data_IF_276153531225
#
_entry.id   IF_276153531225
#
_cell.length_a   1.000
_cell.length_b   1.000
_cell.length_c   1.000
_cell.angle_alpha   90.00
_cell.angle_beta   90.00
_cell.angle_gamma   90.00
#
_symmetry.space_group_name_H-M   'P 1'
#
loop_
_entity.id
_entity.type
_entity.pdbx_description
1 polymer ?
#
# COMPACT_ATOMS: atom_id res chain seq x y z
N UNK A 1 24.34 -22.36 27.05
CA UNK A 1 24.85 -21.11 27.69
C UNK A 1 25.07 -19.86 27.10
N UNK A 2 26.02 -19.99 26.22
CA UNK A 2 26.50 -19.03 25.10
C UNK A 2 25.61 -18.89 23.46
N UNK A 3 24.59 -19.74 23.50
CA UNK A 3 23.75 -19.91 22.09
C UNK A 3 22.77 -18.40 23.27
N UNK A 4 22.24 -19.03 24.31
CA UNK A 4 20.98 -18.23 24.58
C UNK A 4 21.61 -16.59 25.05
N UNK A 5 22.98 -16.32 24.96
CA UNK A 5 23.13 -14.69 25.49
C UNK A 5 23.25 -14.35 24.03
N UNK A 6 24.20 -14.98 23.25
CA UNK A 6 23.93 -14.55 21.93
C UNK A 6 22.65 -14.17 21.43
N UNK A 7 21.69 -14.87 21.66
CA UNK A 7 20.65 -14.70 21.27
C UNK A 7 19.46 -13.56 21.54
N UNK A 8 19.93 -13.39 23.80
CA UNK A 8 19.83 -12.00 23.80
C UNK A 8 20.48 -10.65 23.31
N UNK A 9 22.09 -11.16 23.24
CA UNK A 9 22.55 -9.93 22.51
C UNK A 9 21.47 -10.09 21.10
N UNK A 10 21.23 -10.37 20.07
CA UNK A 10 21.42 -10.55 18.81
C UNK A 10 19.23 -9.18 19.19
N UNK A 11 18.81 -9.80 19.85
CA UNK A 11 17.51 -9.76 19.95
C UNK A 11 17.66 -8.52 20.55
N UNK A 12 18.56 -7.68 21.46
CA UNK A 12 18.60 -6.17 21.92
C UNK A 12 19.01 -5.21 20.39
N UNK A 13 20.27 -5.81 19.64
CA UNK A 13 20.32 -5.49 18.66
C UNK A 13 19.19 -4.91 17.77
N UNK A 14 18.15 -6.05 17.11
CA UNK A 14 17.13 -6.14 16.49
C UNK A 14 15.84 -5.21 17.11
N UNK A 15 15.91 -5.42 18.12
CA UNK A 15 15.13 -3.94 18.44
C UNK A 15 15.21 -2.48 18.10
N UNK A 16 16.72 -2.26 17.69
CA UNK A 16 16.89 -0.82 17.57
C UNK A 16 16.65 -0.96 15.53
N UNK A 17 16.35 -1.76 15.11
CA UNK A 17 16.32 -2.43 13.57
C UNK A 17 14.42 -2.13 13.45
N UNK A 18 13.78 -2.38 14.10
CA UNK A 18 12.61 -2.40 14.33
C UNK A 18 12.09 -1.12 14.62
N UNK A 19 12.38 -0.57 15.50
CA UNK A 19 12.31 0.74 15.67
C UNK A 19 12.70 1.87 14.58
N UNK A 20 13.31 1.66 14.12
CA UNK A 20 13.88 2.66 12.91
C UNK A 20 13.33 2.27 11.80
N UNK A 21 12.66 1.03 11.51
CA UNK A 21 11.85 0.57 10.74
C UNK A 21 10.15 1.52 10.45
N UNK A 22 9.61 1.10 11.90
CA UNK A 22 8.59 2.12 12.46
C UNK A 22 8.77 3.86 12.08
N UNK A 23 9.84 4.30 12.39
CA UNK A 23 10.45 5.45 12.12
C UNK A 23 10.14 5.92 10.93
N UNK A 24 10.39 4.90 10.20
CA UNK A 24 10.36 5.45 8.98
C UNK A 24 9.11 5.21 8.36
N UNK A 25 8.41 4.43 8.29
CA UNK A 25 6.88 4.31 7.96
C UNK A 25 5.64 5.50 8.77
N UNK A 26 6.23 5.59 9.67
CA UNK A 26 5.32 7.17 10.57
C UNK A 26 5.89 8.09 9.71
N UNK A 27 7.24 8.18 9.00
CA UNK A 27 7.53 9.60 8.59
C UNK A 27 6.75 9.57 6.88
N UNK A 28 6.55 8.40 6.16
CA UNK A 28 6.23 8.19 5.06
C UNK A 28 4.70 8.81 5.43
N UNK A 29 3.98 8.20 6.37
CA UNK A 29 2.47 7.70 6.20
C UNK A 29 2.43 9.25 7.34
N UNK A 30 2.56 10.60 7.73
CA UNK A 30 1.90 11.21 8.48
C UNK A 30 1.51 11.92 7.77
N UNK A 31 0.83 12.13 6.88
CA UNK A 31 0.09 13.16 6.29
C UNK A 31 -1.10 12.42 6.12
N UNK A 32 -1.17 10.99 5.63
CA UNK A 32 -2.58 10.56 6.12
C UNK A 32 -3.66 10.66 6.89
N UNK A 33 -4.79 11.45 6.76
CA UNK A 33 -5.56 11.60 7.70
C UNK A 33 -6.91 11.80 6.93
N UNK A 34 -7.99 11.30 7.58
CA UNK A 34 -9.55 11.18 7.10
C UNK A 34 -9.82 12.65 7.03
N UNK A 35 -10.37 13.07 5.93
CA UNK A 35 -10.53 14.38 5.30
C UNK A 35 -11.69 13.87 4.96
N UNK A 36 -12.43 13.75 4.10
CA UNK A 36 -14.15 13.87 3.99
C UNK A 36 -14.64 12.34 4.16
N UNK A 37 -15.87 12.08 4.43
CA UNK A 37 -16.57 10.89 4.24
C UNK A 37 -16.49 10.05 3.21
N UNK A 38 -16.65 10.39 2.12
CA UNK A 38 -16.83 9.60 0.80
C UNK A 38 -15.98 10.83 -0.64
N UNK A 39 -15.26 9.79 -1.29
CA UNK A 39 -14.74 10.71 -2.22
C UNK A 39 -15.62 10.57 -3.50
N UNK A 40 -16.74 9.65 -3.77
CA UNK A 40 -17.42 9.59 -4.73
C UNK A 40 -16.56 8.14 -6.25
N UNK A 41 -15.53 7.44 -5.39
CA UNK A 41 -15.11 6.09 -6.02
C UNK A 41 -15.81 5.36 -6.75
N UNK A 42 -15.82 4.99 -7.95
CA UNK A 42 -16.32 3.66 -8.43
C UNK A 42 -15.00 2.55 -8.71
N UNK A 43 -13.85 3.06 -8.73
CA UNK A 43 -13.24 1.96 -8.78
C UNK A 43 -12.72 1.43 -7.85
N UNK A 44 -12.04 0.23 -7.12
CA UNK A 44 -11.61 -0.57 -6.40
C UNK A 44 -10.41 -1.70 -6.93
N UNK A 45 -9.96 -2.47 -5.78
CA UNK A 45 -9.03 -3.45 -5.66
C UNK A 45 -10.03 -4.71 -5.65
N UNK A 46 -9.21 -5.65 -6.15
CA UNK A 46 -10.12 -7.18 -6.26
C UNK A 46 -9.27 -7.75 -5.04
N UNK A 47 -10.15 -8.25 -4.33
CA UNK A 47 -9.76 -9.06 -3.11
C UNK A 47 -9.72 -10.70 -3.75
N UNK A 48 -8.62 -11.40 -3.01
CA UNK A 48 -9.05 -12.65 -3.30
C UNK A 48 -8.32 -13.39 -2.12
N UNK A 49 -8.56 -14.96 -1.92
CA UNK A 49 -7.42 -15.47 -0.95
C UNK A 49 -6.10 -15.35 -0.88
N UNK A 50 -5.74 -14.76 0.19
CA UNK A 50 -4.33 -15.32 -0.39
C UNK A 50 -3.64 -16.89 0.15
N UNK A 51 -2.96 -17.41 -0.57
CA UNK A 51 -2.66 -18.95 -0.11
C UNK A 51 -1.24 -18.79 -0.65
N UNK A 52 -0.20 -19.76 0.11
CA UNK A 52 0.51 -20.17 -0.39
C UNK A 52 0.88 -21.83 -0.84
N UNK A 53 0.93 -21.92 -1.81
CA UNK A 53 0.59 -23.60 -2.56
C UNK A 53 -1.00 -23.82 -2.43
N UNK A 54 -0.97 -24.75 -1.16
CA UNK A 54 -2.27 -25.68 -1.16
C UNK A 54 -2.32 -24.84 0.62
N UNK A 55 -2.01 -24.22 1.22
CA UNK A 55 -1.48 -23.39 2.49
C UNK A 55 -2.98 -22.98 1.99
N UNK A 56 -3.94 -22.29 2.66
CA UNK A 56 -4.49 -21.16 3.08
C UNK A 56 -3.79 -20.09 4.34
N UNK A 57 -3.49 -18.77 3.79
CA UNK A 57 -2.79 -18.06 4.57
C UNK A 57 -3.84 -17.20 5.05
N UNK A 58 -4.76 -16.16 4.45
CA UNK A 58 -5.90 -15.13 5.25
C UNK A 58 -7.05 -15.42 3.93
N UNK A 59 -8.29 -15.90 4.47
CA UNK A 59 -9.37 -16.31 3.72
C UNK A 59 -9.68 -15.04 3.40
N UNK A 60 -10.67 -14.56 2.25
CA UNK A 60 -11.40 -13.93 1.65
C UNK A 60 -12.23 -13.10 3.09
N UNK A 61 -13.21 -14.32 3.52
CA UNK A 61 -13.89 -13.29 4.47
C UNK A 61 -13.24 -12.44 5.44
N UNK A 62 -12.12 -13.32 5.90
CA UNK A 62 -11.62 -11.96 6.88
C UNK A 62 -11.47 -10.58 6.37
N UNK A 63 -10.40 -10.76 4.93
CA UNK A 63 -10.02 -9.86 4.41
C UNK A 63 -11.30 -8.58 4.02
N UNK A 64 -12.29 -9.22 3.63
CA UNK A 64 -13.89 -8.52 3.36
C UNK A 64 -14.26 -7.66 4.92
N UNK A 65 -13.93 -7.91 6.29
CA UNK A 65 -14.44 -7.19 7.42
C UNK A 65 -14.31 -6.10 7.50
N UNK A 66 -15.02 -4.98 7.43
CA UNK A 66 -14.73 -3.67 8.03
C UNK A 66 -14.15 -2.76 6.95
N UNK A 67 -15.13 -3.47 4.94
CA UNK A 67 -14.52 -3.22 4.10
C UNK A 67 -15.84 -2.31 3.49
N UNK A 68 -16.01 -1.68 2.54
CA UNK A 68 -17.10 -1.22 1.65
C UNK A 68 -17.18 -1.91 -0.39
N UNK A 69 -18.31 -2.01 -0.51
CA UNK A 69 -17.92 -2.75 -1.83
C UNK A 69 -17.97 -1.87 -2.49
N UNK A 70 -17.47 -1.84 -3.80
CA UNK A 70 -17.69 -0.43 -4.93
C UNK A 70 -19.17 -0.97 -5.96
N UNK A 71 -19.65 -1.83 -5.56
CA UNK A 71 -20.88 -1.87 -6.16
C UNK A 71 -21.96 -2.80 -5.32
N UNK A 72 -22.97 -2.75 -5.59
CA UNK A 72 -24.40 -3.62 -4.87
C UNK A 72 -24.01 -5.00 -5.11
N UNK A 73 -23.62 -5.62 -4.47
CA UNK A 73 -23.92 -7.66 -4.80
C UNK A 73 -25.40 -7.85 -4.47
N UNK A 74 -26.03 -8.49 -5.35
CA UNK A 74 -27.23 -9.46 -5.51
C UNK A 74 -27.05 -10.92 -5.40
N UNK A 75 -28.08 -12.15 -4.61
CA UNK A 75 -27.88 -13.37 -4.74
C UNK A 75 -28.22 -13.48 -6.03
N UNK A 76 -27.58 -14.55 -6.58
CA UNK A 76 -27.30 -15.06 -8.28
C UNK A 76 -28.91 -15.54 -8.64
N UNK A 77 -29.17 -16.02 -7.35
CA UNK A 77 -30.16 -17.63 -7.32
C UNK A 77 -31.71 -16.63 -7.10
N UNK A 78 -31.52 -15.61 -5.68
CA UNK A 78 -32.85 -15.32 -4.93
C UNK A 78 -33.22 -13.46 -6.13
N UNK A 79 -32.11 -13.55 -6.60
CA UNK A 79 -31.68 -11.43 -6.59
C UNK A 79 -32.26 -10.39 -5.29
N UNK A 80 -32.11 -11.39 -3.99
CA UNK A 80 -32.41 -10.49 -2.97
C UNK A 80 -30.41 -9.98 -2.59
N UNK A 81 -30.52 -8.78 -1.99
CA UNK A 81 -30.00 -8.05 -2.13
C UNK A 81 -28.99 -8.09 -0.93
N UNK A 82 -27.65 -8.23 -0.86
CA UNK A 82 -26.56 -9.65 0.05
C UNK A 82 -25.90 -8.50 0.66
N UNK A 83 -25.45 -7.13 -0.30
CA UNK A 83 -24.67 -5.96 0.34
C UNK A 83 -24.74 -5.02 -0.46
N UNK A 84 -24.99 -3.68 0.37
CA UNK A 84 -24.92 -2.62 -0.48
C UNK A 84 -23.49 -1.71 -0.38
N UNK A 85 -23.44 -1.18 -1.64
CA UNK A 85 -21.73 -0.06 -1.85
C UNK A 85 -22.02 0.54 -0.80
N UNK A 86 -23.01 1.42 -0.21
CA UNK A 86 -23.10 2.05 1.16
C UNK A 86 -23.02 1.32 2.13
N UNK A 87 -22.99 0.14 2.39
CA UNK A 87 -23.22 -0.53 3.86
C UNK A 87 -21.56 -1.29 4.36
N UNK A 88 -21.58 -1.00 5.39
CA UNK A 88 -20.08 -1.52 6.27
C UNK A 88 -20.34 -3.13 6.00
N UNK A 89 -19.42 -3.99 5.25
CA UNK A 89 -19.35 -5.65 5.93
C UNK A 89 -18.69 -5.82 7.18
N UNK A 90 -19.82 -6.48 8.02
CA UNK A 90 -19.50 -7.43 8.87
C UNK A 90 -19.58 -8.69 8.90
N UNK A 91 -19.03 -9.61 10.21
CA UNK A 91 -18.34 -10.75 9.60
C UNK A 91 -19.18 -11.61 9.05
N UNK A 92 -20.77 -11.16 9.92
CA UNK A 92 -21.81 -12.64 8.79
C UNK A 92 -22.41 -11.98 7.23
N UNK A 93 -22.02 -10.91 6.95
CA UNK A 93 -22.11 -10.23 5.49
C UNK A 93 -20.95 -11.06 4.70
N UNK A 94 -19.75 -10.64 5.51
CA UNK A 94 -18.58 -11.35 4.66
C UNK A 94 -19.19 -12.75 4.09
N UNK A 95 -18.93 -13.88 5.00
CA UNK A 95 -19.48 -15.04 5.55
C UNK A 95 -20.76 -15.55 4.23
N UNK A 96 -21.47 -14.56 3.89
CA UNK A 96 -22.54 -14.54 2.68
C UNK A 96 -21.91 -14.27 1.62
N UNK A 97 -21.26 -13.25 1.63
CA UNK A 97 -20.29 -12.61 0.22
C UNK A 97 -19.72 -13.84 -0.41
N UNK A 98 -18.87 -14.57 0.28
CA UNK A 98 -18.15 -15.80 0.18
C UNK A 98 -18.96 -17.02 -0.68
N UNK A 99 -19.97 -16.98 0.48
CA UNK A 99 -20.91 -18.03 0.18
C UNK A 99 -21.54 -17.92 -1.47
N UNK A 100 -21.67 -16.74 -1.75
CA UNK A 100 -22.61 -15.81 -3.38
C UNK A 100 -21.45 -16.48 -4.57
N UNK A 101 -20.15 -15.73 -4.00
CA UNK A 101 -18.99 -15.49 -4.76
C UNK A 101 -18.84 -17.51 -5.28
N UNK A 102 -18.67 -18.21 -4.48
CA UNK A 102 -18.41 -19.67 -4.71
C UNK A 102 -19.62 -20.13 -5.42
N UNK A 103 -20.94 -19.64 -5.45
CA UNK A 103 -21.76 -20.10 -5.83
C UNK A 103 -21.89 -19.52 -7.47
N UNK A 104 -21.56 -18.46 -7.47
CA UNK A 104 -20.91 -18.10 -8.96
C UNK A 104 -20.08 -18.63 -9.86
N UNK A 105 -19.11 -19.38 -8.78
CA UNK A 105 -17.59 -19.88 -9.31
C UNK A 105 -16.66 -18.44 -9.46
N UNK A 106 -16.64 -17.72 -9.14
CA UNK A 106 -15.87 -16.50 -8.67
C UNK A 106 -14.87 -16.43 -7.27
N UNK A 107 -14.02 -16.42 -7.66
CA UNK A 107 -12.83 -16.28 -6.77
C UNK A 107 -11.99 -15.02 -6.27
N UNK A 108 -12.89 -13.70 -7.08
CA UNK A 108 -12.34 -11.98 -6.72
C UNK A 108 -13.10 -11.38 -6.00
N UNK A 109 -13.72 -10.41 -5.48
CA UNK A 109 -14.47 -9.16 -5.29
C UNK A 109 -14.12 -8.01 -5.39
N UNK A 110 -14.61 -7.08 -6.07
CA UNK A 110 -14.14 -6.00 -6.00
C UNK A 110 -14.50 -4.83 -4.45
N UNK A 111 -13.53 -4.31 -4.09
CA UNK A 111 -13.68 -3.46 -2.70
C UNK A 111 -13.28 -2.41 -2.99
N UNK A 112 -14.17 -0.88 -2.01
CA UNK A 112 -13.35 0.12 -1.88
C UNK A 112 -11.86 0.23 -1.05
N UNK A 113 -10.81 0.24 -1.45
CA UNK A 113 -9.96 0.94 -1.17
C UNK A 113 -8.76 1.98 -1.02
N UNK A 114 -7.76 2.33 0.03
CA UNK A 114 -7.52 3.66 0.16
C UNK A 114 -6.40 3.77 -0.77
N UNK A 115 -6.09 2.50 -1.78
CA UNK A 115 -5.44 2.77 -2.85
C UNK A 115 -5.44 3.24 -4.19
N UNK A 116 -6.87 3.50 -4.61
CA UNK A 116 -8.14 3.87 -5.33
C UNK A 116 -8.78 4.63 -4.86
N UNK A 117 -8.65 5.61 -3.43
CA UNK A 117 -9.69 7.08 -3.45
C UNK A 117 -8.90 7.88 -3.87
N UNK A 118 -9.89 8.63 -4.57
CA UNK A 118 -9.83 10.03 -5.11
C UNK A 118 -9.40 11.55 -4.57
N UNK A 119 -9.81 11.12 -2.87
CA UNK A 119 -9.78 12.49 -2.35
C UNK A 119 -8.71 13.20 -2.59
N UNK A 120 -8.52 14.44 -2.63
CA UNK A 120 -7.25 15.62 -3.18
C UNK A 120 -6.41 15.38 -2.12
N UNK A 121 -6.30 15.31 -0.60
CA UNK A 121 -5.58 15.23 0.54
C UNK A 121 -5.80 14.05 1.40
N UNK A 122 -5.08 13.38 2.09
CA UNK A 122 -5.34 12.32 3.04
C UNK A 122 -6.37 11.43 2.19
N UNK A 123 -7.23 10.48 2.47
CA UNK A 123 -8.41 9.81 2.47
C UNK A 123 -9.74 9.76 3.10
N UNK A 124 -10.52 9.20 2.15
CA UNK A 124 -11.92 9.47 2.77
C UNK A 124 -12.24 8.11 3.67
N UNK A 125 -13.46 8.37 4.63
CA UNK A 125 -13.46 7.04 5.44
C UNK A 125 -14.48 6.17 4.95
N UNK A 126 -15.06 6.22 3.64
CA UNK A 126 -15.55 4.89 3.12
C UNK A 126 -14.22 4.36 2.52
N UNK A 127 -13.28 4.80 2.23
CA UNK A 127 -12.50 3.70 1.25
C UNK A 127 -10.93 3.20 2.50
N UNK A 128 -11.64 3.75 4.01
CA UNK A 128 -10.51 3.59 4.97
C UNK A 128 -11.16 2.26 5.18
N UNK A 129 -12.90 2.30 5.97
CA UNK A 129 -13.91 1.61 6.15
C UNK A 129 -13.60 1.44 7.30
N UNK A 130 -13.45 0.41 8.41
CA UNK A 130 -14.03 0.74 9.87
C UNK A 130 -12.59 0.78 10.64
N UNK A 131 -12.92 1.54 11.95
CA UNK A 131 -11.61 1.69 12.77
C UNK A 131 -11.62 0.39 13.50
N UNK A 132 -10.85 -0.53 13.33
CA UNK A 132 -10.27 -1.38 14.28
C UNK A 132 -10.65 -1.79 15.50
N UNK A 133 -10.22 -0.65 16.56
CA UNK A 133 -11.07 -0.56 17.85
C UNK A 133 -11.88 -0.41 18.00
N UNK A 134 -13.01 -0.06 17.41
CA UNK A 134 -14.73 0.05 17.77
C UNK A 134 -15.83 -0.40 17.12
N UNK A 135 -15.03 -1.32 15.49
CA UNK A 135 -15.91 -1.72 14.53
C UNK A 135 -16.75 -0.94 13.84
N UNK A 136 -16.55 0.23 14.17
CA UNK A 136 -17.43 1.61 13.44
C UNK A 136 -16.60 2.16 12.53
N UNK A 137 -17.22 2.87 11.64
CA UNK A 137 -16.77 3.49 10.18
C UNK A 137 -16.16 4.98 10.99
N UNK A 138 -14.67 4.98 10.27
CA UNK A 138 -13.82 5.78 10.92
C UNK A 138 -14.50 6.95 10.99
N UNK A 139 -13.81 7.89 11.87
CA UNK A 139 -14.09 9.22 11.78
C UNK A 139 -13.34 10.13 11.28
N UNK A 140 -13.93 11.19 10.68
CA UNK A 140 -13.01 12.69 9.98
C UNK A 140 -12.14 13.43 11.06
N UNK A 141 -11.18 13.23 10.65
CA UNK A 141 -9.71 13.86 11.62
C UNK A 141 -9.32 12.34 12.16
N UNK A 142 -9.42 11.31 11.33
CA UNK A 142 -8.79 10.14 12.30
C UNK A 142 -6.82 10.34 11.70
N UNK A 143 -6.06 10.40 12.07
CA UNK A 143 -4.30 10.00 11.81
C UNK A 143 -4.38 8.62 11.49
N UNK A 144 -4.66 8.11 10.23
CA UNK A 144 -4.72 6.82 9.96
C UNK A 144 -3.68 6.30 9.23
N UNK A 145 -2.16 7.13 8.86
CA UNK A 145 -0.90 6.41 8.67
C UNK A 145 -0.77 6.56 9.47
N UNK A 146 -0.19 7.45 10.56
CA UNK A 146 0.11 6.98 11.95
C UNK A 146 -0.25 5.84 12.48
N UNK A 147 -1.45 5.27 12.52
CA UNK A 147 -2.15 4.37 13.28
C UNK A 147 -1.72 3.31 12.01
N UNK A 148 -1.58 3.51 11.09
CA UNK A 148 -1.17 2.11 10.30
C UNK A 148 0.30 1.64 9.81
N UNK A 149 1.39 2.92 10.55
CA UNK A 149 2.43 2.98 10.73
C UNK A 149 3.11 2.34 11.86
N UNK A 150 2.01 2.71 13.43
CA UNK A 150 2.61 1.39 14.63
C UNK A 150 2.20 0.41 14.15
N UNK A 151 0.44 -0.10 13.99
CA UNK A 151 0.70 -1.16 14.06
C UNK A 151 1.38 -2.27 12.83
N UNK A 152 2.04 -2.27 11.98
CA UNK A 152 3.04 -2.43 11.66
C UNK A 152 4.34 -2.79 12.17
N UNK A 153 4.51 -2.11 12.91
CA UNK A 153 6.09 -1.67 13.55
C UNK A 153 5.76 -2.22 14.87
N UNK A 154 4.53 -2.60 15.70
CA UNK A 154 4.84 -3.45 16.92
C UNK A 154 4.84 -4.29 16.94
N UNK A 155 4.64 -5.14 15.93
CA UNK A 155 4.91 -6.47 16.20
C UNK A 155 6.13 -6.71 14.92
N UNK A 156 7.34 -5.99 14.89
CA UNK A 156 8.42 -5.84 14.37
C UNK A 156 9.32 -6.05 15.32
N UNK A 157 9.29 -5.82 16.37
CA UNK A 157 10.16 -6.44 17.85
C UNK A 157 9.93 -8.08 17.80
N UNK A 158 8.60 -8.99 17.39
CA UNK A 158 8.45 -9.94 17.65
C UNK A 158 8.87 -10.85 16.79
N UNK A 159 8.75 -10.20 15.71
CA UNK A 159 9.49 -10.66 14.31
C UNK A 159 10.86 -11.28 14.54
N UNK A 160 11.52 -10.30 15.04
CA UNK A 160 13.46 -10.01 15.27
C UNK A 160 13.30 -11.43 16.40
N UNK A 161 12.77 -11.81 17.36
CA UNK A 161 12.72 -12.58 18.73
C UNK A 161 12.61 -13.86 17.82
N UNK A 162 11.67 -14.30 16.93
CA UNK A 162 11.49 -15.57 16.05
C UNK A 162 12.31 -16.19 15.47
N UNK A 163 13.26 -14.88 14.38
CA UNK A 163 13.62 -15.83 13.32
C UNK A 163 15.36 -17.12 13.97
N UNK A 164 14.91 -16.94 15.33
CA UNK A 164 16.10 -17.46 16.07
C UNK A 164 16.10 -19.40 15.97
N UNK A 165 14.75 -19.49 16.21
CA UNK A 165 13.97 -20.45 16.19
C UNK A 165 14.17 -21.62 15.43
N UNK A 166 14.27 -21.39 13.83
CA UNK A 166 14.11 -22.00 12.93
C UNK A 166 15.41 -22.53 12.06
N UNK A 167 16.14 -23.09 12.89
CA UNK A 167 17.41 -24.14 12.71
C UNK A 167 17.63 -24.99 12.11
N UNK A 168 16.62 -24.83 10.47
CA UNK A 168 16.31 -25.72 9.63
C UNK A 168 17.61 -25.49 8.01
N UNK A 169 17.60 -26.34 7.40
CA UNK A 169 18.44 -26.16 6.04
C UNK A 169 17.54 -25.28 5.63
N UNK A 170 18.52 -24.32 5.29
CA UNK A 170 17.90 -22.73 4.60
C UNK A 170 17.53 -23.59 2.74
N UNK A 171 16.42 -23.47 2.53
CA UNK A 171 16.02 -23.02 1.44
C UNK A 171 16.89 -21.87 0.43
N UNK A 172 16.79 -22.12 -0.93
CA UNK A 172 17.21 -20.58 -0.85
C UNK A 172 16.02 -19.20 -1.10
N UNK A 173 15.06 -19.44 -0.86
CA UNK A 173 13.81 -19.13 -0.63
C UNK A 173 13.90 -18.31 1.01
N UNK A 174 14.62 -18.84 2.14
CA UNK A 174 14.94 -18.33 2.97
C UNK A 174 16.19 -17.47 3.46
N UNK A 175 16.79 -16.70 2.43
CA UNK A 175 17.84 -16.21 2.42
C UNK A 175 17.63 -15.03 3.49
N UNK A 176 16.46 -14.59 3.05
CA UNK A 176 16.01 -13.00 3.83
C UNK A 176 14.49 -13.56 4.60
N UNK A 177 14.01 -14.33 5.88
CA UNK A 177 12.85 -13.96 6.69
C UNK A 177 12.82 -12.93 7.57
N UNK A 178 11.42 -12.91 7.71
CA UNK A 178 11.27 -12.06 8.90
C UNK A 178 11.12 -10.76 8.70
N UNK A 179 11.83 -9.37 9.54
CA UNK A 179 11.75 -8.25 9.80
C UNK A 179 12.56 -7.62 8.31
N UNK A 180 13.95 -7.94 7.71
CA UNK A 180 14.76 -7.77 6.61
C UNK A 180 13.81 -7.64 5.36
N UNK A 181 13.05 -8.73 5.41
CA UNK A 181 12.14 -9.08 4.36
C UNK A 181 11.08 -7.65 3.86
N UNK A 182 10.27 -7.82 5.35
CA UNK A 182 9.72 -6.42 5.16
C UNK A 182 10.26 -4.66 5.27
N UNK A 183 11.48 -5.02 5.49
CA UNK A 183 12.14 -4.08 5.32
C UNK A 183 12.43 -3.70 3.87
N UNK A 184 12.72 -5.02 3.23
CA UNK A 184 13.67 -5.01 1.21
C UNK A 184 11.55 -4.74 1.06
N UNK A 185 10.91 -4.96 0.81
CA UNK A 185 9.61 -4.67 0.34
C UNK A 185 9.19 -3.32 0.13
N UNK A 186 9.29 -2.63 1.64
CA UNK A 186 8.71 -1.66 1.42
C UNK A 186 10.49 -0.21 1.22
N UNK A 187 11.51 -0.47 1.25
CA UNK A 187 12.48 0.10 0.45
C UNK A 187 12.34 -0.18 -0.88
N UNK A 188 11.76 -0.92 -1.51
CA UNK A 188 11.68 -1.27 -2.82
C UNK A 188 13.13 -1.98 -3.15
N UNK A 189 13.83 -2.52 -2.37
CA UNK A 189 15.30 -2.66 -2.81
C UNK A 189 15.01 -3.94 -3.92
N UNK A 190 16.28 -4.34 -4.55
CA UNK A 190 15.99 -5.44 -5.21
C UNK A 190 16.62 -6.88 -4.54
N UNK A 191 16.01 -8.09 -4.36
CA UNK A 191 16.26 -9.04 -3.59
C UNK A 191 17.24 -9.74 -4.27
N UNK A 192 18.02 -9.97 -3.01
CA UNK A 192 19.24 -10.74 -3.30
C UNK A 192 18.89 -12.21 -4.02
N UNK A 193 19.25 -12.68 -5.21
CA UNK A 193 18.58 -13.51 -5.79
C UNK A 193 17.31 -13.82 -6.48
N UNK A 194 17.08 -12.47 -7.14
CA UNK A 194 15.98 -11.88 -7.69
C UNK A 194 15.35 -12.75 -8.93
N UNK A 195 14.18 -13.43 -8.55
CA UNK A 195 13.61 -14.15 -9.57
C UNK A 195 13.81 -13.19 -10.88
N UNK A 196 14.19 -14.16 -12.16
CA UNK A 196 14.04 -13.56 -13.67
C UNK A 196 12.40 -13.50 -14.20
N UNK A 197 11.56 -12.57 -14.36
CA UNK A 197 10.12 -12.86 -14.79
C UNK A 197 10.04 -12.65 -16.18
N UNK A 198 9.20 -12.63 -17.23
CA UNK A 198 8.82 -12.79 -18.82
C UNK A 198 8.29 -11.54 -18.83
N UNK A 199 8.58 -10.84 -19.82
CA UNK A 199 8.25 -9.82 -20.17
C UNK A 199 6.98 -9.63 -20.62
N UNK A 200 6.80 -10.79 -21.85
CA UNK A 200 5.68 -10.78 -22.59
C UNK A 200 5.08 -12.40 -22.75
N UNK A 201 4.27 -12.43 -23.03
CA UNK A 201 3.60 -13.61 -22.92
C UNK A 201 3.32 -14.75 -23.97
N UNK A 202 3.51 -15.80 -23.72
CA UNK A 202 4.09 -17.02 -24.70
C UNK A 202 4.89 -18.31 -24.38
N UNK A 203 5.52 -19.00 -24.65
CA UNK A 203 5.88 -20.46 -24.77
C UNK A 203 7.53 -20.47 -24.39
N UNK A 204 7.53 -21.59 -23.67
CA UNK A 204 9.05 -21.47 -23.00
C UNK A 204 9.48 -22.70 -24.02
N UNK A 205 11.18 -22.13 -23.80
CA UNK A 205 11.78 -23.03 -24.81
C UNK A 205 13.12 -22.94 -23.77
N UNK A 206 13.98 -24.07 -23.34
CA UNK A 206 14.69 -24.02 -22.31
C UNK A 206 16.23 -24.45 -23.66
N UNK A 207 17.01 -23.60 -23.57
CA UNK A 207 18.17 -23.90 -24.52
C UNK A 207 19.64 -23.99 -23.39
N UNK A 208 20.82 -24.79 -23.85
CA UNK A 208 21.65 -25.06 -23.21
C UNK A 208 22.87 -23.69 -24.13
N UNK A 209 23.29 -23.09 -24.12
CA UNK A 209 23.99 -21.65 -24.83
C UNK A 209 25.77 -21.93 -24.02
N UNK A 210 26.43 -22.31 -24.66
CA UNK A 210 27.99 -22.19 -24.09
C UNK A 210 28.14 -22.37 -22.74
N UNK A 211 27.05 -23.71 -21.71
CA UNK A 211 27.49 -23.94 -20.82
C UNK A 211 26.22 -22.94 -19.58
N UNK A 212 25.41 -21.96 -20.44
CA UNK A 212 24.89 -21.43 -19.67
C UNK A 212 23.66 -21.40 -19.79
N UNK A 213 22.36 -22.01 -19.17
CA UNK A 213 20.78 -22.42 -19.62
C UNK A 213 19.94 -20.69 -19.72
N UNK A 214 19.47 -20.84 -20.92
CA UNK A 214 18.86 -19.78 -21.75
C UNK A 214 17.66 -20.27 -21.91
N UNK A 215 16.41 -19.33 -21.16
CA UNK A 215 15.06 -19.34 -21.21
C UNK A 215 14.69 -18.38 -22.39
N UNK A 216 14.09 -19.07 -23.47
CA UNK A 216 13.72 -17.98 -24.36
C UNK A 216 11.99 -18.23 -24.69
N UNK A 217 11.48 -17.28 -24.33
CA UNK A 217 9.98 -17.17 -24.28
C UNK A 217 9.19 -16.40 -25.95
N UNK A 218 8.70 -17.41 -26.63
CA UNK A 218 8.22 -16.61 -27.83
C UNK A 218 6.60 -16.53 -27.64
N UNK A 219 6.19 -15.30 -28.43
CA UNK A 219 5.05 -14.76 -27.98
C UNK A 219 4.31 -15.62 -29.28
N UNK A 220 2.97 -15.65 -28.63
CA UNK A 220 2.14 -17.15 -30.06
C UNK A 220 1.16 -15.93 -31.13
N UNK A 221 1.71 -15.05 -30.86
CA UNK A 221 0.66 -13.89 -32.24
C UNK A 221 1.95 -13.82 -33.16
N UNK A 222 0.50 -14.83 -34.43
CA UNK A 222 1.13 -15.09 -35.97
C UNK A 222 1.66 -13.69 -36.85
N UNK A 223 1.37 -12.67 -36.30
CA UNK A 223 1.33 -11.35 -36.83
C UNK A 223 2.88 -11.10 -37.07
N UNK A 224 3.29 -10.70 -35.39
CA UNK A 224 4.44 -10.03 -34.84
C UNK A 224 5.24 -11.21 -34.38
N UNK A 225 5.70 -12.15 -34.14
CA UNK A 225 6.31 -13.09 -32.74
C UNK A 225 7.85 -12.46 -32.40
N UNK A 226 7.09 -11.93 -31.33
CA UNK A 226 8.24 -11.12 -30.34
C UNK A 226 8.84 -12.59 -29.61
N UNK A 227 10.34 -12.29 -29.69
CA UNK A 227 11.19 -13.53 -28.91
C UNK A 227 11.97 -13.23 -27.97
N UNK A 228 12.35 -13.03 -26.33
CA UNK A 228 13.14 -12.52 -25.58
C UNK A 228 13.48 -13.94 -24.94
N UNK A 229 14.53 -13.45 -24.97
CA UNK A 229 15.96 -14.09 -24.21
C UNK A 229 16.39 -13.82 -22.57
N UNK A 230 16.38 -15.28 -21.85
CA UNK A 230 16.89 -14.71 -20.46
C UNK A 230 18.05 -16.14 -20.50
N UNK A 231 19.18 -15.15 -19.95
CA UNK A 231 20.57 -15.39 -19.70
C UNK A 231 20.09 -16.26 -18.31
N UNK A 232 20.27 -17.41 -17.53
CA UNK A 232 20.11 -17.97 -16.33
C UNK A 232 21.33 -17.83 -15.30
N UNK A 233 21.92 -16.99 -14.83
CA UNK A 233 23.06 -17.10 -14.02
C UNK A 233 23.22 -18.55 -13.28
N UNK A 234 24.18 -18.90 -12.96
CA UNK A 234 24.67 -20.29 -13.00
C UNK A 234 24.48 -20.27 -11.17
N UNK A 235 23.86 -21.52 -10.40
CA UNK A 235 22.82 -21.76 -9.51
C UNK A 235 21.56 -21.23 -9.44
N UNK A 236 20.80 -20.83 -10.01
CA UNK A 236 19.89 -20.37 -9.89
C UNK A 236 18.94 -21.85 -10.50
N UNK A 237 17.82 -22.01 -10.06
CA UNK A 237 16.67 -23.02 -9.93
C UNK A 237 15.35 -22.44 -11.03
N UNK A 238 15.36 -23.14 -12.41
CA UNK A 238 14.31 -22.78 -13.17
C UNK A 238 12.97 -23.41 -12.30
N UNK A 239 11.84 -22.76 -12.51
CA UNK A 239 11.01 -23.14 -11.93
C UNK A 239 9.85 -23.75 -13.43
N UNK A 240 9.93 -22.41 -14.59
CA UNK A 240 8.82 -23.56 -15.54
C UNK A 240 9.65 -24.48 -16.20
N UNK A 241 8.62 -25.21 -17.23
CA UNK A 241 8.70 -26.32 -17.85
C UNK A 241 9.37 -26.16 -19.52
N UNK A 242 9.65 -26.86 -20.14
CA UNK A 242 9.65 -26.63 -21.72
C UNK A 242 8.40 -26.85 -22.01
N UNK A 243 8.38 -26.10 -22.92
CA UNK A 243 7.06 -25.89 -23.16
C UNK A 243 5.39 -25.72 -23.29
N UNK A 244 6.44 -25.14 -21.50
CA UNK A 244 5.09 -24.41 -20.59
C UNK A 244 4.59 -23.23 -20.93
N UNK A 245 3.01 -23.17 -21.37
CA UNK A 245 2.73 -21.56 -21.55
C UNK A 245 2.89 -21.06 -20.27
N UNK A 246 2.97 -19.29 -20.81
CA UNK A 246 3.57 -18.32 -19.53
C UNK A 246 3.09 -16.69 -19.77
N UNK A 247 2.48 -16.26 -18.88
CA UNK A 247 2.19 -14.91 -18.60
C UNK A 247 3.04 -14.04 -18.37
N UNK A 248 2.96 -12.85 -19.02
CA UNK A 248 4.05 -11.72 -19.12
C UNK A 248 4.35 -11.50 -17.12
N UNK A 249 4.94 -11.27 -16.31
CA UNK A 249 5.33 -10.81 -14.94
C UNK A 249 5.52 -12.49 -14.53
N UNK A 250 5.19 -13.66 -14.88
CA UNK A 250 5.48 -15.19 -14.28
C UNK A 250 6.60 -15.04 -13.56
N UNK A 251 7.56 -15.54 -12.45
CA UNK A 251 8.36 -16.01 -12.64
C UNK A 251 9.03 -17.23 -13.22
N UNK A 252 10.55 -17.16 -14.21
CA UNK A 252 10.78 -17.92 -14.46
C UNK A 252 12.14 -19.03 -13.69
N UNK A 253 12.30 -18.55 -12.73
CA UNK A 253 13.35 -19.27 -11.57
C UNK A 253 12.80 -18.76 -10.17
N UNK A 254 13.09 -19.85 -9.40
CA UNK A 254 12.67 -19.69 -7.97
C UNK A 254 13.80 -18.29 -7.23
N UNK A 255 13.13 -17.79 -6.66
CA UNK A 255 12.75 -16.39 -6.20
C UNK A 255 12.23 -15.39 -5.55
N UNK A 256 12.52 -14.46 -5.11
CA UNK A 256 11.73 -13.31 -4.75
C UNK A 256 11.48 -12.27 -5.80
N UNK A 257 10.32 -12.06 -6.36
CA UNK A 257 10.18 -11.20 -7.56
C UNK A 257 10.96 -9.80 -7.03
N UNK A 258 11.51 -9.10 -8.28
CA UNK A 258 11.99 -7.63 -8.19
C UNK A 258 10.36 -6.65 -7.88
N UNK A 259 9.96 -5.50 -7.32
CA UNK A 259 8.65 -4.82 -7.20
C UNK A 259 8.72 -4.44 -8.54
N UNK A 260 9.82 -3.33 -8.96
CA UNK A 260 10.18 -2.84 -9.84
C UNK A 260 10.15 -2.99 -11.59
N UNK A 261 10.22 -4.89 -11.99
CA UNK A 261 10.38 -5.05 -12.87
C UNK A 261 8.36 -5.37 -13.26
N UNK A 262 8.00 -5.84 -11.87
CA UNK A 262 6.60 -6.28 -11.79
C UNK A 262 5.38 -4.78 -12.06
N UNK A 263 6.30 -3.75 -11.51
CA UNK A 263 5.82 -2.27 -12.18
C UNK A 263 5.74 -1.95 -13.86
N UNK A 264 7.26 -2.58 -14.56
CA UNK A 264 7.05 -2.44 -15.45
C UNK A 264 6.46 -3.33 -16.70
N UNK A 265 6.20 -4.08 -16.06
CA UNK A 265 5.27 -5.33 -17.00
C UNK A 265 4.09 -5.18 -16.96
N UNK A 266 3.68 -5.42 -15.54
CA UNK A 266 1.98 -5.52 -15.27
C UNK A 266 1.63 -4.45 -14.62
N UNK A 267 2.34 -3.29 -14.19
CA UNK A 267 1.53 -2.06 -13.67
C UNK A 267 1.59 -2.23 -12.39
N UNK A 268 0.30 -0.79 -12.09
CA UNK A 268 0.91 -0.11 -10.49
C UNK A 268 -0.09 -1.28 -9.38
N UNK A 269 -1.64 -1.87 -10.14
CA UNK A 269 -2.15 -2.28 -9.19
C UNK A 269 -1.23 -4.16 -9.04
N UNK A 270 -0.74 -4.45 -9.89
CA UNK A 270 0.21 -5.52 -9.25
C UNK A 270 0.96 -5.48 -8.78
N UNK A 271 1.54 -4.31 -8.99
CA UNK A 271 3.12 -3.98 -7.54
C UNK A 271 2.03 -4.13 -6.38
N UNK A 272 0.86 -3.47 -6.06
CA UNK A 272 0.15 -2.85 -5.01
C UNK A 272 -0.14 -4.63 -4.46
N UNK A 273 -0.59 -4.98 -5.11
CA UNK A 273 -1.00 -6.44 -4.64
C UNK A 273 0.01 -7.63 -3.84
N UNK A 274 0.99 -7.45 -4.89
CA UNK A 274 2.44 -8.37 -4.50
C UNK A 274 2.89 -7.89 -3.30
N UNK A 275 2.94 -6.29 -3.32
CA UNK A 275 3.89 -6.36 -2.08
C UNK A 275 2.34 -6.19 -0.57
N UNK A 276 1.43 -5.96 -0.81
CA UNK A 276 0.19 -6.34 -0.01
C UNK A 276 0.55 -7.93 0.62
N UNK A 277 0.80 -8.33 -0.55
CA UNK A 277 0.45 -10.22 -0.25
C UNK A 277 2.03 -10.95 0.34
N UNK A 278 3.07 -10.16 -0.05
CA UNK A 278 4.48 -10.33 0.59
C UNK A 278 4.18 -10.51 1.87
N UNK A 279 3.93 -8.88 2.56
CA UNK A 279 3.96 -8.37 3.87
C UNK A 279 2.94 -9.19 4.41
N UNK A 280 1.77 -9.30 4.08
CA UNK A 280 1.10 -10.40 4.80
C UNK A 280 1.88 -12.08 5.00
N UNK A 281 2.23 -12.30 4.06
CA UNK A 281 2.72 -13.87 3.98
C UNK A 281 4.12 -13.91 5.40
N UNK A 282 4.69 -12.89 5.36
CA UNK A 282 5.77 -12.73 6.56
C UNK A 282 4.89 -12.40 7.58
N UNK A 283 4.10 -11.90 8.02
CA UNK A 283 3.19 -11.39 9.45
C UNK A 283 2.73 -12.61 9.75
N UNK A 284 2.24 -13.20 8.65
CA UNK A 284 1.21 -14.56 9.05
C UNK A 284 1.84 -15.50 9.45
N UNK A 285 2.74 -15.64 8.72
CA UNK A 285 3.94 -16.97 8.37
C UNK A 285 4.57 -17.30 10.37
N UNK A 286 4.38 -15.69 11.19
CA UNK A 286 5.11 -15.64 12.11
C UNK A 286 4.06 -15.37 13.38
N UNK A 287 2.79 -15.92 12.96
CA UNK A 287 1.66 -15.59 14.00
C UNK A 287 0.94 -14.51 14.16
N UNK A 288 1.18 -13.52 13.38
CA UNK A 288 0.91 -11.67 13.94
C UNK A 288 -0.20 -11.53 12.86
N UNK A 289 -0.78 -11.11 13.08
CA UNK A 289 -2.62 -10.56 12.03
C UNK A 289 -2.13 -8.85 12.30
N UNK A 290 -2.16 -8.74 10.98
CA UNK A 290 -2.37 -7.27 10.50
C UNK A 290 -3.21 -6.93 9.65
N UNK A 291 -4.20 -6.35 9.46
CA UNK A 291 -5.06 -5.98 8.45
C UNK A 291 -4.20 -4.94 7.28
N UNK A 292 -4.94 -5.23 5.95
CA UNK A 292 -4.32 -5.10 4.92
C UNK A 292 -4.71 -3.71 4.38
N UNK A 293 -5.53 -2.89 5.40
CA UNK A 293 -5.86 -1.32 5.12
C UNK A 293 -4.30 -0.62 5.80
N UNK A 294 -3.48 -1.49 6.77
CA UNK A 294 -2.27 -0.60 7.26
C UNK A 294 -1.45 -0.70 6.34
N UNK A 295 -1.40 -1.63 5.65
CA UNK A 295 -0.05 -1.79 4.12
C UNK A 295 -0.35 -0.93 2.86
N UNK A 296 -1.87 -1.21 2.95
CA UNK A 296 -2.35 -0.28 1.55
C UNK A 296 -2.21 1.21 1.99
N UNK A 297 -2.06 1.57 2.93
CA UNK A 297 -1.59 3.27 3.31
C UNK A 297 -0.70 3.70 2.98
N UNK A 298 0.46 2.93 3.11
CA UNK A 298 1.85 2.53 3.50
C UNK A 298 2.39 2.82 1.63
N UNK A 299 1.60 1.39 1.14
CA UNK A 299 2.08 1.15 -0.43
C UNK A 299 1.35 2.68 -1.21
N UNK A 300 0.31 3.01 -0.56
CA UNK A 300 -0.26 4.20 -1.53
C UNK A 300 0.79 5.07 -1.14
N UNK A 301 1.52 5.63 -0.01
CA UNK A 301 2.01 6.82 -0.15
C UNK A 301 3.55 6.57 -0.84
N UNK A 302 3.96 4.84 -1.18
CA UNK A 302 5.18 4.44 -2.09
C UNK A 302 4.87 4.91 -3.17
N UNK A 303 3.57 5.12 -3.60
CA UNK A 303 3.26 4.79 -5.03
C UNK A 303 2.52 6.30 -5.23
N UNK A 304 3.00 7.47 -4.76
CA UNK A 304 2.01 8.81 -4.46
C UNK A 304 2.49 9.38 -5.99
N UNK A 305 3.79 9.42 -6.09
CA UNK A 305 4.88 10.32 -6.85
C UNK A 305 5.29 9.55 -8.49
N UNK A 306 4.48 10.80 -9.34
CA UNK A 306 4.75 9.89 -10.88
C UNK A 306 5.78 10.81 -11.46
N UNK A 307 6.54 9.78 -12.48
CA UNK A 307 7.36 10.48 -13.14
C UNK A 307 6.96 11.41 -14.67
N UNK A 308 7.30 12.49 -14.52
CA UNK A 308 6.43 13.57 -15.90
C UNK A 308 7.70 12.36 -17.25
N UNK A 309 6.85 12.31 -18.13
CA UNK A 309 7.12 11.27 -19.92
C UNK A 309 7.28 12.96 -20.97
N UNK A 310 6.20 13.33 -20.79
CA UNK A 310 5.77 14.67 -21.68
C UNK A 310 4.94 15.43 -20.86
N UNK A 311 5.61 16.99 -20.83
CA UNK A 311 4.96 17.78 -20.17
C UNK A 311 3.38 18.37 -20.85
N UNK A 312 3.28 18.26 -22.21
CA UNK A 312 2.08 18.46 -22.65
C UNK A 312 2.43 20.33 -22.49
N UNK A 313 0.67 20.91 -22.32
CA UNK A 313 0.73 22.27 -22.01
C UNK A 313 1.31 22.74 -20.84
N UNK A 314 1.92 22.05 -20.18
CA UNK A 314 1.93 22.48 -18.59
C UNK A 314 3.26 23.00 -18.43
N UNK A 315 3.59 23.69 -17.97
CA UNK A 315 5.46 24.30 -17.00
C UNK A 315 6.40 23.30 -16.83
N UNK A 316 5.50 22.00 -16.29
CA UNK A 316 6.25 20.87 -15.84
C UNK A 316 7.45 20.52 -16.70
N UNK A 317 8.85 20.10 -16.08
CA UNK A 317 9.76 19.65 -16.37
C UNK A 317 9.46 18.15 -16.89
N UNK A 318 9.72 17.70 -18.66
CA UNK A 318 10.17 16.18 -18.33
C UNK A 318 11.07 15.35 -17.33
N UNK A 319 10.87 14.64 -16.95
CA UNK A 319 11.46 13.68 -15.68
C UNK A 319 11.47 14.20 -14.52
N UNK A 320 10.77 14.83 -14.33
CA UNK A 320 10.04 15.45 -12.63
C UNK A 320 9.83 14.61 -12.16
N UNK A 321 9.32 14.91 -10.56
CA UNK A 321 9.03 13.85 -9.95
C UNK A 321 7.91 14.37 -9.31
N UNK A 322 6.31 14.39 -9.64
CA UNK A 322 5.65 15.19 -8.92
C UNK A 322 3.99 14.39 -8.52
N UNK A 323 3.52 15.27 -7.14
CA UNK A 323 2.23 14.54 -7.19
C UNK A 323 1.16 13.99 -8.20
N UNK A 324 1.01 12.61 -7.76
CA UNK A 324 -0.09 12.21 -8.74
C UNK A 324 -1.30 13.17 -8.95
N UNK A 325 -1.92 13.38 -7.50
CA UNK A 325 -3.11 14.30 -7.40
C UNK A 325 -3.03 15.77 -8.09
N UNK A 326 -1.28 16.45 -8.22
CA UNK A 326 -1.35 17.55 -8.41
C UNK A 326 -0.88 17.54 -10.08
N UNK A 327 -0.71 16.18 -10.66
CA UNK A 327 -0.74 16.08 -11.96
C UNK A 327 -2.75 15.77 -12.76
N UNK A 328 -3.12 15.19 -11.50
CA UNK A 328 -4.61 14.97 -12.15
C UNK A 328 -5.44 16.25 -12.56
N UNK A 329 -5.19 17.40 -11.23
CA UNK A 329 -5.70 18.69 -11.72
C UNK A 329 -5.02 19.30 -12.49
N UNK A 330 -4.01 19.22 -12.45
CA UNK A 330 -3.23 19.85 -14.45
C UNK A 330 -4.34 19.25 -15.01
N UNK A 331 -4.12 18.17 -15.41
CA UNK A 331 -4.88 17.46 -16.61
C UNK A 331 -6.57 18.21 -16.41
N UNK A 332 -7.34 17.86 -15.44
CA UNK A 332 -8.43 18.64 -15.55
C UNK A 332 -8.57 19.61 -15.88
N UNK A 333 -7.71 21.11 -15.39
CA UNK A 333 -7.47 22.16 -16.26
C UNK A 333 -7.29 22.22 -17.44
N UNK A 334 -6.22 21.63 -17.99
CA UNK A 334 -5.89 21.68 -19.60
C UNK A 334 -7.17 20.63 -20.66
N UNK A 335 -8.31 19.82 -20.06
CA UNK A 335 -8.90 19.24 -20.65
C UNK A 335 -9.97 20.38 -20.81
N UNK A 336 -10.29 21.04 -19.84
CA UNK A 336 -11.31 22.46 -19.95
C UNK A 336 -10.72 23.06 -21.33
N UNK A 337 -9.53 23.47 -21.03
CA UNK A 337 -9.18 24.36 -22.53
C UNK A 337 -8.85 23.41 -23.57
N UNK A 338 -8.82 22.44 -23.71
CA UNK A 338 -9.34 21.36 -25.01
C UNK A 338 -10.85 21.77 -25.76
N UNK A 339 -11.71 21.35 -24.50
CA UNK A 339 -13.23 21.74 -24.43
C UNK A 339 -13.26 22.86 -24.66
N UNK A 340 -13.32 23.88 -24.61
CA UNK A 340 -12.77 25.22 -24.67
C UNK A 340 -12.92 25.82 -26.35
N UNK A 341 -11.60 24.35 -26.82
CA UNK A 341 -11.67 24.81 -28.05
C UNK A 341 -10.12 24.71 -28.51
N UNK A 342 -9.06 24.85 -28.01
CA UNK A 342 -7.90 25.28 -27.66
C UNK A 342 -7.20 23.96 -28.64
N UNK A 343 -7.20 23.75 -29.61
CA UNK A 343 -6.56 22.70 -30.24
C UNK A 343 -5.04 22.05 -30.25
N UNK A 344 -4.47 23.19 -29.69
CA UNK A 344 -3.20 23.35 -28.90
C UNK A 344 -2.70 21.96 -27.63
N UNK A 345 -3.61 22.74 -26.84
CA UNK A 345 -3.48 21.77 -25.49
C UNK A 345 -3.37 20.16 -25.62
N UNK A 346 -2.48 19.87 -25.03
CA UNK A 346 -2.26 18.37 -25.05
C UNK A 346 -2.13 17.97 -22.88
N UNK A 347 -2.61 16.85 -22.54
CA UNK A 347 -2.05 16.59 -21.62
C UNK A 347 -0.94 16.22 -21.36
N UNK A 348 -0.32 15.91 -20.21
CA UNK A 348 0.54 15.69 -19.61
C UNK A 348 0.80 14.03 -19.62
N UNK A 349 1.45 13.38 -20.12
CA UNK A 349 2.02 11.92 -19.81
C UNK A 349 2.64 11.59 -18.28
N UNK A 350 2.15 10.52 -18.01
CA UNK A 350 3.37 10.11 -16.72
C UNK A 350 3.30 8.68 -16.61
N UNK A 351 4.47 8.43 -16.26
CA UNK A 351 5.00 7.10 -16.20
C UNK A 351 5.23 6.83 -14.31
N UNK A 352 4.41 5.73 -13.87
CA UNK A 352 4.39 5.55 -12.32
C UNK A 352 5.81 5.10 -12.23
N UNK A 353 5.60 5.32 -10.46
CA UNK A 353 6.78 5.21 -9.86
C UNK A 353 6.93 4.56 -8.63
N UNK A 354 7.77 3.51 -8.44
CA UNK A 354 7.57 3.17 -6.78
C UNK A 354 8.71 3.35 -6.28
N UNK A 355 8.30 4.33 -5.15
CA UNK A 355 10.13 4.20 -4.58
C UNK A 355 9.90 3.34 -2.52
N UNK A 356 11.10 3.53 -2.93
CA UNK A 356 11.34 3.26 -1.20
C UNK A 356 10.33 4.46 0.26
N UNK A 357 10.32 3.79 1.26
CA UNK A 357 9.49 4.84 2.07
C UNK A 357 10.42 5.73 2.60
N UNK A 358 11.88 5.45 2.69
CA UNK A 358 13.21 6.05 3.10
C UNK A 358 13.11 7.37 1.79
N UNK A 359 12.94 6.81 0.93
CA UNK A 359 13.19 8.01 -0.28
C UNK A 359 11.60 8.90 -0.47
N UNK A 360 10.48 8.06 -0.41
CA UNK A 360 9.27 8.87 -0.25
C UNK A 360 8.85 10.02 0.61
N UNK A 361 9.72 9.54 2.08
CA UNK A 361 9.50 10.60 3.20
C UNK A 361 10.89 11.51 2.58
N UNK A 362 11.61 11.62 2.38
CA UNK A 362 13.07 12.62 1.63
C UNK A 362 12.27 13.04 0.45
N UNK A 363 11.74 13.15 -0.40
CA UNK A 363 10.64 13.37 -1.13
C UNK A 363 9.29 14.34 -0.85
N UNK A 364 9.04 14.33 0.33
CA UNK A 364 7.75 15.24 1.03
C UNK A 364 7.45 16.10 0.20
N UNK A 365 6.32 17.16 0.17
CA UNK A 365 6.18 18.49 -0.20
C UNK A 365 6.38 19.39 0.70
N UNK A 366 6.22 18.68 2.11
CA UNK A 366 6.55 19.43 3.28
C UNK A 366 8.34 19.30 3.40
N UNK A 367 8.74 20.46 3.12
CA UNK A 367 10.78 20.38 3.58
C UNK A 367 10.86 20.48 4.86
N UNK A 368 9.72 21.08 5.90
CA UNK A 368 10.09 20.88 7.52
C UNK A 368 10.04 19.43 7.94
N UNK A 369 9.17 18.75 7.38
CA UNK A 369 8.73 17.37 7.28
C UNK A 369 10.31 16.74 6.37
N UNK A 370 10.46 16.56 5.94
CA UNK A 370 11.71 16.50 5.29
C UNK A 370 13.14 16.40 5.70
N UNK A 371 13.35 17.84 6.35
CA UNK A 371 14.69 18.00 7.22
C UNK A 371 14.36 17.51 8.44
N UNK A 372 13.39 17.11 9.30
CA UNK A 372 13.23 16.64 10.45
C UNK A 372 13.51 14.92 10.16
N UNK A 373 13.72 14.39 9.39
CA UNK A 373 13.80 13.06 9.01
C UNK A 373 15.22 12.54 9.12
N UNK A 374 15.95 13.19 7.61
CA UNK A 374 17.10 13.00 7.64
C UNK A 374 17.56 14.00 6.64
N UNK A 375 19.18 14.65 6.96
CA UNK A 375 19.62 15.55 5.76
C UNK A 375 18.95 16.68 5.76
N UNK A 376 18.65 17.34 7.08
CA UNK A 376 18.50 18.25 7.16
C UNK A 376 18.76 19.74 6.92
N UNK A 377 20.30 19.75 6.33
CA UNK A 377 21.41 20.87 5.85
C UNK A 377 20.65 20.86 4.44
N UNK A 378 20.68 19.63 3.59
CA UNK A 378 20.34 19.30 2.28
C UNK A 378 18.79 19.85 2.05
N UNK A 379 18.23 19.48 2.87
CA UNK A 379 16.50 19.44 2.68
C UNK A 379 16.31 21.14 2.82
N UNK A 380 16.70 21.70 3.87
CA UNK A 380 16.62 23.28 4.12
C UNK A 380 17.70 24.33 2.77
N UNK A 381 18.88 23.77 2.71
CA UNK A 381 19.49 24.23 1.27
C UNK A 381 18.60 24.12 0.21
N UNK A 382 18.09 22.69 -0.06
CA UNK A 382 17.39 22.97 -1.32
C UNK A 382 15.79 23.73 -1.91
N UNK A 383 15.08 23.46 -0.43
CA UNK A 383 14.06 24.27 0.04
C UNK A 383 14.33 25.88 0.06
N UNK A 384 15.38 26.31 0.08
CA UNK A 384 15.79 27.81 0.23
C UNK A 384 16.15 28.38 -1.26
N UNK A 385 17.07 27.45 -1.56
CA UNK A 385 17.47 27.57 -3.43
C UNK A 385 16.11 27.97 -3.86
N UNK A 386 15.28 26.69 -4.19
CA UNK A 386 13.83 26.60 -4.62
C UNK A 386 12.90 27.51 -3.99
N UNK A 387 12.90 28.42 -2.99
CA UNK A 387 12.14 29.29 -2.90
C UNK A 387 10.44 28.69 -2.26
N UNK A 388 10.85 27.19 -1.70
CA UNK A 388 9.55 26.51 -1.85
C UNK A 388 8.63 27.46 -0.39
N UNK A 389 7.15 26.71 -0.51
CA UNK A 389 6.87 27.00 0.69
C UNK A 389 6.15 25.98 1.24
N UNK A 390 5.88 25.48 2.33
CA UNK A 390 4.96 24.31 3.05
C UNK A 390 3.90 25.01 3.29
N UNK A 391 2.73 24.39 2.97
CA UNK A 391 1.27 24.35 3.49
C UNK A 391 0.69 23.74 4.70
N UNK A 392 2.22 22.97 5.34
CA UNK A 392 1.33 22.96 6.83
C UNK A 392 0.18 21.45 6.90
N UNK A 393 0.28 20.63 5.87
CA UNK A 393 -0.95 19.76 5.51
C UNK A 393 -0.61 19.10 6.59
N UNK A 394 0.37 18.26 6.88
CA UNK A 394 0.48 16.55 7.38
C UNK A 394 0.59 17.19 9.03
N UNK A 395 0.87 16.31 9.87
CA UNK A 395 1.17 16.01 11.48
C UNK A 395 2.42 16.94 12.00
N UNK A 396 3.63 16.43 11.43
CA UNK A 396 4.85 16.72 11.98
C UNK A 396 5.28 18.38 12.09
N UNK A 397 5.26 18.82 10.44
CA UNK A 397 5.46 20.09 10.31
C UNK A 397 4.31 21.45 11.43
N UNK A 398 3.01 21.22 11.37
CA UNK A 398 2.76 22.28 12.66
C UNK A 398 2.98 21.85 13.67
N UNK A 399 3.65 20.50 14.38
CA UNK A 399 4.20 20.25 15.73
C UNK A 399 5.37 21.19 15.80
N UNK A 400 6.86 21.00 14.82
CA UNK A 400 7.48 21.64 14.76
C UNK A 400 7.42 23.42 15.25
N UNK A 401 6.43 23.70 14.21
CA UNK A 401 6.47 25.40 14.46
C UNK A 401 5.65 25.71 15.29
N UNK A 402 4.36 24.59 16.28
CA UNK A 402 3.69 24.85 17.61
C UNK A 402 2.08 25.31 16.83
N UNK A 403 1.56 25.01 16.49
CA UNK A 403 0.52 24.60 15.83
C UNK A 403 -0.38 23.48 16.23
N UNK A 404 -1.44 23.65 16.09
CA UNK A 404 -2.69 22.70 16.44
C UNK A 404 -2.64 21.59 15.45
N UNK A 405 -1.93 20.38 15.42
CA UNK A 405 -2.06 19.49 14.33
C UNK A 405 -4.18 19.12 13.27
N UNK A 406 -3.54 19.10 11.90
CA UNK A 406 -4.84 19.27 11.27
C UNK A 406 -5.53 17.42 11.52
N UNK A 407 -5.99 17.15 12.59
CA UNK A 407 -6.47 15.82 13.09
C UNK A 407 -6.64 15.77 14.18
N UNK A 408 -8.18 15.14 14.63
CA UNK A 408 -8.84 15.31 15.68
C UNK A 408 -9.34 16.60 16.06
N UNK A 409 -8.84 17.04 16.97
CA UNK A 409 -9.75 18.71 17.44
C UNK A 409 -9.25 19.66 16.94
N UNK A 410 -8.02 19.25 16.47
CA UNK A 410 -7.39 20.57 15.98
C UNK A 410 -7.59 20.80 14.73
N UNK A 411 -8.81 19.85 13.61
CA UNK A 411 -9.77 20.23 12.19
C UNK A 411 -10.10 21.65 12.45
N UNK A 412 -10.49 22.46 11.77
CA UNK A 412 -11.22 23.40 10.95
C UNK A 412 -12.60 23.57 11.19
N UNK A 413 -12.80 22.04 11.17
CA UNK A 413 -14.50 22.13 11.36
C UNK A 413 -14.86 22.29 13.28
N UNK A 414 -13.68 21.91 14.30
CA UNK A 414 -14.29 21.67 15.15
C UNK A 414 -13.76 23.70 15.68
N UNK A 415 -13.08 24.12 14.73
CA UNK A 415 -12.81 25.76 15.07
C UNK A 415 -14.01 26.46 15.30
N UNK A 416 -15.41 26.20 14.47
CA UNK A 416 -16.57 26.49 15.03
C UNK A 416 -17.68 26.27 15.27
N UNK A 417 -17.60 24.93 16.26
CA UNK A 417 -18.39 24.72 17.09
C UNK A 417 -18.64 25.45 18.50
N UNK A 418 -19.21 25.86 18.96
CA UNK A 418 -20.02 26.49 20.14
C UNK A 418 -20.67 25.59 20.92
N UNK A 419 -19.92 25.36 21.86
CA UNK A 419 -20.81 24.89 23.32
C UNK A 419 -22.29 25.53 23.65
N UNK A 420 -23.20 24.67 23.55
CA UNK A 420 -24.22 25.53 24.52
C UNK A 420 -24.72 24.77 25.25
N UNK A 421 -24.90 25.27 26.40
CA UNK A 421 -25.70 24.25 27.83
C UNK A 421 -26.83 24.08 27.84
N UNK A 422 -26.85 22.50 28.14
CA UNK A 422 -28.09 22.33 27.71
C UNK A 422 -29.10 22.17 28.81
N UNK A 423 -29.95 23.62 29.31
CA UNK A 423 -30.32 23.90 30.28
C UNK A 423 -31.44 22.86 30.71
N UNK A 424 -31.83 22.01 29.89
CA UNK A 424 -32.65 21.00 30.08
C UNK A 424 -32.04 19.79 31.00
N UNK A 425 -30.67 19.65 30.98
CA UNK A 425 -30.01 18.39 31.65
C UNK A 425 -29.77 18.91 33.45
N UNK A 426 -29.85 19.96 33.74
CA UNK A 426 -29.55 20.93 35.06
C UNK A 426 -30.62 20.50 36.23
N UNK A 427 -32.26 20.05 35.51
CA UNK A 427 -33.24 19.42 36.06
C UNK A 427 -33.59 18.22 36.72
N UNK A 428 -32.53 17.42 36.63
CA UNK A 428 -32.74 15.92 37.40
C UNK A 428 -31.90 15.84 38.24
N UNK A 429 -31.32 16.44 38.59
CA UNK A 429 -30.40 16.53 40.15
C UNK A 429 -30.55 16.90 41.37
N UNK A 430 -31.95 17.68 40.92
CA UNK A 430 -32.52 17.60 42.76
C UNK A 430 -33.91 17.02 42.85
N UNK A 431 -33.45 15.60 42.86
CA UNK A 431 -34.06 14.65 43.80
C UNK A 431 -33.34 14.41 45.26
N UNK A 432 -33.83 14.81 46.46
CA UNK A 432 -33.59 14.72 47.69
C UNK A 432 -33.37 13.40 48.26
N UNK A 433 -32.54 12.88 48.41
CA UNK A 433 -32.70 11.25 49.22
C UNK A 433 -32.92 11.75 50.33
N UNK A 434 -34.20 11.48 51.27
CA UNK A 434 -34.16 11.34 52.57
C UNK A 434 -33.45 10.36 53.33
N UNK A 435 -32.72 11.48 54.25
CA UNK A 435 -31.90 10.79 55.32
C UNK A 435 -33.32 9.78 56.33
N UNK A 436 -32.94 7.99 56.24
CA UNK A 436 -33.16 7.50 57.57
C UNK A 436 -32.17 6.40 57.64
#
# INVERSE_FOLDING_TARGET
SRGARKGLADTALRTADSGYLTRRLVDVSQDVIIRQEDCGTHVGIELFDIKNGNEMIEPLSERLVGRYLVEDLKDPKTGEMICSRNKLINVHDAERIVAALEAEGKDSISIRSVLQCQAKHGVCAKCYGANLANGNIVQVGEAVGVISAQSIGEPGTQLTMRTFHTGGIASAEDITQGLPRVEELFESRRPKGAAIITRIDGVVRIEEVKKTKQITVTSEDTENPEQESYAIPYGYKIRVREGQAVTAGEPLTEGSINPADILAVNGPKAVQNYIITEVQKVYRLQGVDINDKHIEVIVRQMMRKVKIDDSGSSYLLPGSLIDRGEVARLNEEIQAQIDAGDENARLITTVPVLQGITKASSYSDSFLSAASFQETTKALTDAAIRGKTDKLMGLKENVIIGKLIPAGTGMDVYNNVQVVKNESAANHNTAETPLY
#
